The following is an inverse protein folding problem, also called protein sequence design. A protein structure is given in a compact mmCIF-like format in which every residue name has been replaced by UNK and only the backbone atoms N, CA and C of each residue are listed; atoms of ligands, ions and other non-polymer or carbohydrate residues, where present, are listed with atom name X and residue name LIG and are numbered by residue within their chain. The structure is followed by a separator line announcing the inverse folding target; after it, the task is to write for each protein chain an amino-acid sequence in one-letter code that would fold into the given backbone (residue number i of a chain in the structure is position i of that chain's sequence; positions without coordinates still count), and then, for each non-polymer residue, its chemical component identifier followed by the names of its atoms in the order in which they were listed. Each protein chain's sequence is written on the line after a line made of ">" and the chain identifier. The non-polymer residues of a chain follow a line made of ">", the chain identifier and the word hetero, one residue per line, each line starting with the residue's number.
data_IF_232502915957
#
_entry.id   IF_232502915957
#
_cell.length_a   1.000
_cell.length_b   1.000
_cell.length_c   1.000
_cell.angle_alpha   90.00
_cell.angle_beta   90.00
_cell.angle_gamma   90.00
#
_symmetry.space_group_name_H-M   'P 1'
#
loop_
_entity.id
_entity.type
_entity.pdbx_description
1 polymer ?
#
# COMPACT_ATOMS: atom_id res chain seq x y z
N UNK A 1 -1.46 11.62 10.87
CA UNK A 1 -0.56 11.11 10.28
C UNK A 1 -0.75 9.28 10.78
N UNK A 2 -0.87 8.54 10.00
CA UNK A 2 -0.91 7.67 10.94
C UNK A 2 0.17 7.27 11.83
N UNK A 3 0.13 6.67 12.92
CA UNK A 3 1.14 6.17 13.88
C UNK A 3 0.86 5.30 14.45
N UNK A 4 2.21 3.90 14.87
CA UNK A 4 1.82 3.40 15.95
C UNK A 4 0.96 3.63 17.04
N UNK A 5 0.25 2.71 17.20
CA UNK A 5 -0.77 2.89 18.17
C UNK A 5 -1.04 1.77 19.61
N UNK A 6 -0.40 0.42 19.06
CA UNK A 6 0.01 -0.37 20.09
C UNK A 6 1.12 -1.19 20.04
N UNK A 7 1.64 -2.25 20.78
CA UNK A 7 2.78 -2.58 21.04
C UNK A 7 2.80 -4.42 20.03
N UNK A 8 2.54 -3.98 18.96
CA UNK A 8 2.11 -5.44 17.77
C UNK A 8 0.71 -5.95 17.79
N UNK A 9 0.57 -6.51 16.79
CA UNK A 9 -1.03 -7.31 16.78
C UNK A 9 -0.40 -8.23 15.55
N UNK A 10 -2.19 -8.62 15.63
CA UNK A 10 -2.21 -8.97 14.09
C UNK A 10 -3.57 -8.71 13.55
N UNK A 11 -3.69 -8.66 12.38
CA UNK A 11 -4.43 -7.28 11.25
C UNK A 11 -5.61 -8.16 11.54
N UNK A 12 -7.25 -7.48 11.84
CA UNK A 12 -8.14 -7.45 12.13
C UNK A 12 -8.81 -7.55 10.63
N UNK A 13 -9.98 -8.20 10.39
CA UNK A 13 -10.98 -8.30 9.13
C UNK A 13 -10.48 -9.96 8.67
N UNK A 14 -10.52 -10.07 7.65
CA UNK A 14 -10.46 -11.29 6.64
C UNK A 14 -9.14 -11.16 5.77
N UNK A 15 -8.12 -12.33 5.45
CA UNK A 15 -6.89 -11.83 4.59
C UNK A 15 -7.59 -12.19 3.17
N UNK A 16 -7.31 -11.90 2.41
CA UNK A 16 -7.77 -12.10 0.77
C UNK A 16 -6.92 -13.29 0.15
N UNK A 17 -7.80 -14.11 -0.29
CA UNK A 17 -7.60 -15.72 -1.46
C UNK A 17 -6.42 -15.31 -1.91
N UNK A 18 -5.12 -15.88 -2.35
CA UNK A 18 -4.66 -15.79 -3.31
C UNK A 18 -5.14 -16.19 -4.50
N UNK A 19 -4.90 -15.79 -6.06
CA UNK A 19 -5.41 -16.24 -6.93
C UNK A 19 -4.17 -17.91 -7.18
N UNK A 20 -4.39 -18.79 -7.99
CA UNK A 20 -3.83 -19.78 -7.56
C UNK A 20 -2.75 -19.74 -8.86
N UNK A 21 -3.13 -18.89 -9.82
CA UNK A 21 -2.49 -18.72 -11.07
C UNK A 21 -1.40 -17.31 -11.37
N UNK A 22 -2.27 -16.33 -10.43
CA UNK A 22 -0.85 -15.31 -9.73
C UNK A 22 -1.25 -15.40 -8.42
N UNK A 23 -0.84 -15.91 -7.72
CA UNK A 23 -0.57 -15.38 -6.11
C UNK A 23 0.27 -14.36 -5.56
N UNK A 24 1.12 -14.10 -6.18
CA UNK A 24 1.94 -12.76 -5.66
C UNK A 24 1.47 -11.96 -5.08
N UNK A 25 0.81 -11.01 -5.59
CA UNK A 25 -0.19 -10.03 -5.38
C UNK A 25 -0.18 -9.66 -3.90
N UNK A 26 -2.01 -10.89 -3.86
CA UNK A 26 -2.47 -10.73 -2.76
C UNK A 26 -1.62 -11.60 -1.70
N UNK A 27 -0.65 -12.31 -1.61
CA UNK A 27 0.67 -12.96 -0.80
C UNK A 27 1.19 -11.92 -0.42
N UNK A 28 2.17 -10.85 -1.02
CA UNK A 28 2.18 -9.25 -0.60
C UNK A 28 1.68 -8.60 0.20
N UNK A 29 0.37 -8.41 -0.09
CA UNK A 29 -0.51 -7.49 0.48
C UNK A 29 -0.61 -8.36 2.51
N UNK A 30 -1.31 -9.54 1.92
CA UNK A 30 -1.35 -10.26 3.27
C UNK A 30 -0.08 -9.94 4.26
N UNK A 31 1.12 -10.29 3.57
CA UNK A 31 2.35 -9.99 4.42
C UNK A 31 2.66 -8.94 4.99
N UNK A 32 2.41 -7.66 4.06
CA UNK A 32 3.01 -6.30 4.72
C UNK A 32 1.53 -6.08 5.38
N UNK A 33 0.14 -6.42 5.24
CA UNK A 33 -0.70 -6.54 6.52
C UNK A 33 0.07 -6.68 8.14
N UNK A 34 0.41 -8.14 8.03
CA UNK A 34 0.75 -8.57 9.35
C UNK A 34 2.19 -7.55 9.70
N UNK A 35 3.15 -7.41 8.57
CA UNK A 35 4.27 -6.66 8.66
C UNK A 35 3.68 -5.35 9.84
N UNK A 36 3.00 -4.65 8.97
CA UNK A 36 2.32 -3.13 9.91
C UNK A 36 1.91 -3.65 11.14
N UNK A 37 1.32 -4.78 11.11
CA UNK A 37 0.62 -4.83 12.79
C UNK A 37 1.49 -5.61 13.33
N UNK A 38 1.98 -6.38 12.92
CA UNK A 38 3.35 -6.31 13.97
C UNK A 38 4.10 -5.10 14.60
N UNK A 39 4.08 -4.30 13.50
CA UNK A 39 4.74 -2.90 14.20
C UNK A 39 3.96 -1.61 14.67
N UNK A 40 2.82 -2.10 15.25
CA UNK A 40 1.94 -1.53 16.45
C UNK A 40 1.34 -0.51 15.50
N UNK A 41 1.14 -1.23 14.29
CA UNK A 41 -0.20 -0.27 13.48
C UNK A 41 -1.58 -0.99 13.79
N UNK A 42 -2.94 -0.45 13.50
CA UNK A 42 -3.95 -0.82 13.69
C UNK A 42 -4.50 -1.38 12.47
N UNK A 43 -4.68 -2.68 11.70
CA UNK A 43 -4.88 -2.69 10.78
C UNK A 43 -5.87 -3.49 10.22
N UNK A 44 -6.64 -3.27 9.70
CA UNK A 44 -7.99 -4.20 8.69
C UNK A 44 -7.84 -3.87 7.40
N UNK A 45 -8.46 -5.63 7.61
CA UNK A 45 -8.16 -6.25 5.91
C UNK A 45 -9.29 -6.12 5.32
N UNK A 46 -9.72 -5.23 4.18
CA UNK A 46 -10.48 -5.07 3.03
C UNK A 46 -10.44 -5.83 2.19
N UNK A 47 -10.87 -7.24 1.88
CA UNK A 47 -11.03 -7.78 0.75
C UNK A 47 -11.70 -7.20 -0.37
N UNK A 48 -11.78 -7.50 -1.39
CA UNK A 48 -12.21 -6.80 -2.65
C UNK A 48 -13.58 -7.26 -2.51
N UNK A 49 -14.72 -5.94 -2.91
CA UNK A 49 -16.05 -6.16 -3.03
C UNK A 49 -16.20 -6.31 -3.97
N UNK A 50 -17.73 -6.74 -4.61
CA UNK A 50 -18.43 -6.68 -6.23
C UNK A 50 -19.16 -5.48 -6.13
N UNK A 51 -18.46 -4.76 -6.89
CA UNK A 51 -19.00 -3.21 -7.26
C UNK A 51 -18.30 -1.86 -6.56
N UNK A 52 -17.51 -2.32 -5.64
CA UNK A 52 -16.48 -1.50 -4.75
C UNK A 52 -17.52 0.02 -3.78
N UNK A 53 -16.45 0.75 -3.50
CA UNK A 53 -16.44 1.91 -2.63
C UNK A 53 -16.10 1.10 -1.14
N UNK A 54 -15.96 0.29 -0.83
CA UNK A 54 -15.51 -0.22 0.44
C UNK A 54 -15.26 1.04 1.94
N UNK A 55 -14.20 1.58 0.82
CA UNK A 55 -13.82 2.70 2.01
C UNK A 55 -13.12 4.16 1.00
N UNK A 56 -13.15 3.22 -0.45
CA UNK A 56 -12.06 4.32 -1.23
C UNK A 56 -12.72 5.91 -1.83
N UNK A 57 -12.21 6.32 -2.62
CA UNK A 57 -12.13 7.59 -3.38
C UNK A 57 -13.75 7.62 -4.23
N UNK A 58 -13.25 6.98 -5.00
CA UNK A 58 -14.87 6.53 -6.52
C UNK A 58 -15.52 6.05 -6.17
N UNK A 59 -17.14 5.24 -6.39
CA UNK A 59 -17.99 4.38 -6.30
C UNK A 59 -17.54 2.72 -6.80
N UNK A 60 -16.49 2.53 -7.40
CA UNK A 60 -15.97 1.16 -7.63
C UNK A 60 -14.39 1.01 -6.90
N UNK A 61 -13.90 1.88 -5.95
CA UNK A 61 -12.97 1.35 -5.31
C UNK A 61 -12.81 0.58 -4.47
N UNK A 62 -12.08 -0.10 -4.51
CA UNK A 62 -11.51 -1.10 -3.38
C UNK A 62 -10.59 -1.01 -2.64
N UNK A 63 -10.15 -0.30 -1.84
CA UNK A 63 -8.87 -0.33 -1.18
C UNK A 63 -8.68 -1.42 0.05
N UNK A 64 -7.32 -1.48 0.23
CA UNK A 64 -7.13 -3.06 0.54
C UNK A 64 -7.09 -3.03 2.21
N UNK A 65 -6.65 -1.81 2.78
CA UNK A 65 -6.79 -1.33 4.31
C UNK A 65 -7.64 -0.46 5.07
N UNK A 66 -7.96 -0.49 6.37
CA UNK A 66 -8.13 0.64 7.03
C UNK A 66 -6.79 0.90 7.95
N UNK A 67 -5.90 1.38 7.70
CA UNK A 67 -4.83 1.86 8.66
C UNK A 67 -4.98 2.64 9.89
N UNK A 68 -5.02 2.05 10.89
CA UNK A 68 -5.88 3.29 11.75
C UNK A 68 -7.19 4.31 11.53
N UNK A 69 -7.83 3.28 10.94
CA UNK A 69 -9.19 3.39 9.91
C UNK A 69 -8.87 4.54 9.18
N UNK A 70 -7.98 4.78 8.32
CA UNK A 70 -7.63 5.24 6.91
C UNK A 70 -7.26 4.46 5.91
N UNK A 71 -7.96 4.46 4.73
CA UNK A 71 -8.33 3.86 3.83
C UNK A 71 -6.98 3.90 3.15
N UNK A 72 -6.27 2.47 2.98
CA UNK A 72 -4.85 2.21 1.94
C UNK A 72 -5.35 1.44 1.42
N UNK A 73 -4.05 1.37 -0.14
CA UNK A 73 -4.39 0.68 -1.07
C UNK A 73 -2.58 0.05 -1.30
N UNK A 74 -2.56 -1.01 -1.45
CA UNK A 74 -1.42 -1.91 -1.09
C UNK A 74 -1.26 -1.88 -3.09
N UNK A 75 0.31 -1.49 -3.11
CA UNK A 75 1.00 -1.65 -4.53
C UNK A 75 2.41 -2.89 -4.23
N UNK A 76 2.65 -3.85 -4.59
CA UNK A 76 4.47 -4.86 -4.79
C UNK A 76 4.46 -4.62 -6.22
N UNK A 77 5.29 -3.85 -6.41
CA UNK A 77 6.10 -3.95 -8.09
C UNK A 77 6.87 -4.92 -7.72
N UNK A 78 7.23 -5.67 -9.19
CA UNK A 78 8.47 -6.52 -9.23
C UNK A 78 9.00 -5.92 -10.41
N UNK A 79 9.00 -5.19 -11.17
CA UNK A 79 9.11 -4.11 -12.06
C UNK A 79 10.66 -3.42 -11.73
N UNK A 80 11.65 -3.20 -12.56
CA UNK A 80 12.33 -2.17 -11.91
C UNK A 80 12.01 -0.37 -12.60
N UNK A 81 10.92 -0.87 -13.62
CA UNK A 81 10.74 0.50 -14.25
C UNK A 81 9.90 1.68 -13.16
N UNK A 82 10.81 2.59 -12.40
CA UNK A 82 10.81 3.94 -12.03
C UNK A 82 9.49 4.43 -12.43
N UNK A 83 9.54 4.62 -14.15
CA UNK A 83 8.26 5.91 -14.24
C UNK A 83 7.04 4.49 -14.54
N UNK A 84 6.99 4.08 -14.41
CA UNK A 84 5.91 2.52 -14.15
C UNK A 84 4.91 3.05 -13.04
N UNK A 85 6.68 2.53 -12.06
CA UNK A 85 5.99 2.83 -10.98
C UNK A 85 5.31 4.05 -10.23
N UNK A 86 6.02 4.71 -10.62
CA UNK A 86 5.14 6.01 -10.32
C UNK A 86 3.94 6.38 -11.17
N UNK A 87 3.60 5.80 -11.89
CA UNK A 87 2.39 6.28 -12.89
C UNK A 87 1.20 5.05 -12.17
N UNK A 88 1.49 4.02 -11.24
CA UNK A 88 0.77 2.89 -11.34
C UNK A 88 -0.02 3.51 -10.09
N UNK A 89 1.14 4.08 -9.18
CA UNK A 89 1.05 5.21 -7.82
C UNK A 89 -0.27 6.03 -7.94
N UNK A 90 0.41 6.99 -9.32
CA UNK A 90 -0.74 8.14 -9.38
C UNK A 90 -2.31 7.48 -10.19
N UNK A 91 -2.28 6.49 -10.27
CA UNK A 91 -3.62 5.98 -11.06
C UNK A 91 -3.98 5.46 -9.49
N UNK A 92 -3.84 4.54 -8.83
CA UNK A 92 -4.38 4.12 -7.44
C UNK A 92 -4.39 5.43 -6.43
N UNK A 93 -4.05 6.26 -6.45
CA UNK A 93 -3.71 7.33 -5.72
C UNK A 93 -5.07 8.14 -6.29
N UNK A 94 -5.56 8.87 -7.54
CA UNK A 94 -6.93 9.14 -7.94
C UNK A 94 -8.01 8.17 -7.98
N UNK A 95 -8.06 6.79 -7.77
CA UNK A 95 -9.05 6.12 -7.60
C UNK A 95 -9.37 5.08 -6.97
N UNK A 96 -8.42 4.89 -5.82
CA UNK A 96 -8.61 3.77 -4.68
C UNK A 96 -8.60 4.80 -3.57
N UNK A 97 -7.14 5.26 -3.01
CA UNK A 97 -7.02 5.67 -1.80
C UNK A 97 -5.92 6.74 -2.27
N UNK A 98 -6.03 8.27 -1.33
CA UNK A 98 -4.95 9.07 -0.75
C UNK A 98 -4.53 8.18 -0.31
N UNK A 99 -4.21 7.11 1.05
CA UNK A 99 -3.42 7.03 1.51
C UNK A 99 -2.46 5.04 0.38
N UNK A 100 -1.20 5.23 0.07
CA UNK A 100 -0.73 4.48 -0.49
C UNK A 100 0.29 3.25 0.30
N UNK A 101 0.43 2.07 0.40
CA UNK A 101 1.35 0.80 0.56
C UNK A 101 2.12 0.75 -0.38
N UNK A 102 3.68 1.12 -0.46
CA UNK A 102 3.70 0.47 -1.71
C UNK A 102 4.96 -0.22 -0.89
N UNK A 103 4.89 -1.51 -1.20
CA UNK A 103 5.89 -2.65 -0.92
C UNK A 103 7.05 -3.13 -1.77
N UNK A 104 8.40 -2.63 -1.92
CA UNK A 104 9.42 -2.61 -2.49
C UNK A 104 10.14 -4.12 -2.39
N UNK A 105 9.54 -5.05 -1.60
CA UNK A 105 10.39 -6.30 -0.76
C UNK A 105 11.11 -6.92 -2.62
N UNK A 106 10.26 -6.91 -3.62
CA UNK A 106 10.41 -7.73 -4.84
C UNK A 106 10.88 -6.86 -6.08
N UNK A 107 11.13 -5.37 -5.48
CA UNK A 107 12.13 -4.37 -6.05
C UNK A 107 13.47 -4.62 -6.82
N UNK A 108 13.58 -4.53 -7.55
CA UNK A 108 14.74 -4.83 -8.19
C UNK A 108 15.50 -3.48 -8.85
N UNK A 109 14.96 -2.71 -8.94
CA UNK A 109 15.95 -1.14 -9.48
C UNK A 109 16.39 -0.53 -8.12
N UNK A 110 17.03 0.80 -8.60
CA UNK A 110 17.46 1.88 -7.79
C UNK A 110 16.51 1.93 -6.99
N UNK A 111 16.58 2.45 -5.73
CA UNK A 111 16.01 2.99 -4.61
C UNK A 111 16.21 4.53 -5.02
N UNK A 112 16.98 4.92 -5.47
CA UNK A 112 17.70 6.64 -5.20
C UNK A 112 17.23 7.25 -6.53
N UNK A 113 17.07 6.47 -7.43
CA UNK A 113 15.94 6.81 -8.95
C UNK A 113 14.33 6.34 -8.39
N UNK A 114 14.20 5.73 -8.01
CA UNK A 114 13.24 5.85 -7.04
C UNK A 114 12.50 7.14 -6.37
N UNK A 115 13.01 7.10 -5.51
CA UNK A 115 13.21 7.61 -4.74
C UNK A 115 13.04 9.37 -5.29
N UNK A 116 14.09 9.38 -5.96
CA UNK A 116 14.07 10.51 -7.02
C UNK A 116 13.07 11.17 -7.62
N UNK A 117 11.93 10.37 -8.38
CA UNK A 117 11.24 10.52 -8.97
C UNK A 117 10.16 10.82 -8.35
N UNK A 118 9.71 10.28 -6.89
CA UNK A 118 8.78 10.81 -6.16
C UNK A 118 8.81 12.14 -5.60
N UNK A 119 10.39 12.47 -5.44
CA UNK A 119 10.17 13.92 -5.07
C UNK A 119 10.34 14.66 -5.89
N UNK A 120 11.19 14.50 -7.32
CA UNK A 120 10.86 15.42 -8.38
C UNK A 120 9.57 15.60 -9.11
N UNK A 121 8.83 14.43 -8.73
CA UNK A 121 7.34 14.36 -9.57
C UNK A 121 6.37 14.40 -7.79
N UNK A 122 5.48 15.51 -7.28
CA UNK A 122 4.84 15.10 -6.34
C UNK A 122 3.54 14.68 -7.30
N UNK A 123 2.94 13.68 -6.21
CA UNK A 123 1.37 12.91 -7.00
C UNK A 123 0.48 14.05 -5.72
N UNK A 124 -0.42 14.13 -6.68
CA UNK A 124 -1.88 15.22 -6.35
C UNK A 124 -2.81 14.26 -5.89
N UNK A 125 -3.60 14.41 -4.31
CA UNK A 125 -4.02 13.44 -3.57
C UNK A 125 -3.01 12.31 -2.78
N UNK A 126 -1.79 12.25 -3.03
CA UNK A 126 -1.07 11.17 -1.94
C UNK A 126 -1.08 11.85 -0.83
N UNK A 127 -2.05 11.54 0.05
CA UNK A 127 -1.87 12.15 1.65
C UNK A 127 -0.51 11.26 2.44
N UNK A 128 -0.62 10.10 1.93
CA UNK A 128 0.29 9.24 2.86
C UNK A 128 0.76 7.89 2.03
N UNK A 129 2.28 8.14 2.17
CA UNK A 129 2.93 7.15 1.45
C UNK A 129 3.72 5.73 2.22
N UNK A 130 3.51 4.60 2.56
CA UNK A 130 4.26 3.88 3.51
C UNK A 130 5.31 2.75 2.50
N UNK A 131 6.46 2.88 2.60
CA UNK A 131 7.50 2.69 2.16
C UNK A 131 7.59 1.28 2.48
N UNK A 132 7.72 -0.29 2.30
CA UNK A 132 8.06 -1.33 2.58
C UNK A 132 9.35 -1.62 1.93
N UNK A 133 10.33 -2.27 2.70
CA UNK A 133 11.27 -2.88 2.42
C UNK A 133 12.12 -3.81 3.49
N UNK A 134 12.66 -4.62 3.21
CA UNK A 134 13.09 -5.75 3.89
C UNK A 134 13.22 -5.46 5.65
N UNK A 135 11.61 -5.62 5.76
CA UNK A 135 10.75 -5.62 7.04
C UNK A 135 10.93 -4.73 7.68
N UNK A 136 11.21 -2.95 6.78
CA UNK A 136 11.35 -1.79 7.45
C UNK A 136 9.97 -1.17 7.05
N UNK A 137 9.22 -0.31 7.73
CA UNK A 137 8.29 0.09 6.91
C UNK A 137 8.84 2.08 7.44
N UNK A 138 9.15 2.54 5.96
CA UNK A 138 9.34 4.25 5.96
C UNK A 138 7.96 5.21 5.72
N UNK A 139 7.84 5.85 6.45
CA UNK A 139 6.52 6.80 6.49
C UNK A 139 7.13 7.45 5.39
N UNK A 140 6.57 7.79 4.19
CA UNK A 140 7.24 9.02 3.22
C UNK A 140 5.87 10.27 3.21
N UNK A 141 6.19 11.55 3.19
CA UNK A 141 5.13 12.66 2.91
C UNK A 141 5.74 13.24 1.84
N UNK A 142 5.36 12.61 0.56
CA UNK A 142 5.78 14.15 -0.61
C UNK A 142 5.58 15.68 -0.15
N UNK A 143 6.20 16.35 -0.78
CA UNK A 143 6.15 17.73 -0.20
C UNK A 143 5.29 18.49 -1.20
#
# INVERSE_FOLDING_TARGET
>A
MTEPTTSGGEPRGNYETPDPNDPRPIMRQNETADLLASQGYDVEMLPGTKGGNGHGILPESNPDFLINGKAFDCYSPDTGNVRNIWSTVVGKTERQAGGIVLNLDDYTGSMDKLMKQFDDWPIEGLDELFVVKDGTITRWFPK
#
